data_IF_254960711008
#
_entry.id   IF_254960711008
#
_cell.length_a   1.000
_cell.length_b   1.000
_cell.length_c   1.000
_cell.angle_alpha   90.00
_cell.angle_beta   90.00
_cell.angle_gamma   90.00
#
_symmetry.space_group_name_H-M   'P 1'
#
loop_
_entity.id
_entity.type
_entity.pdbx_description
1 polymer ?
#
# COMPACT_ATOMS: atom_id res chain seq x y z
N UNK A 1 3.67 49.81 2.74
CA UNK A 1 3.60 49.04 2.26
C UNK A 1 3.41 47.80 3.08
N UNK A 2 2.47 46.83 3.38
CA UNK A 2 2.85 45.70 4.10
C UNK A 2 3.02 44.97 3.18
N UNK A 3 4.36 44.44 3.52
CA UNK A 3 5.28 42.55 3.34
C UNK A 3 3.88 42.21 4.13
N UNK A 4 2.58 41.04 2.77
CA UNK A 4 2.10 40.17 3.39
C UNK A 4 3.01 39.34 3.67
N UNK A 5 3.47 38.89 4.97
CA UNK A 5 3.74 37.60 5.64
C UNK A 5 3.17 36.52 5.23
N UNK A 6 3.40 35.70 4.46
CA UNK A 6 3.17 34.40 3.92
C UNK A 6 3.07 33.89 5.59
N UNK A 7 1.82 33.57 5.57
CA UNK A 7 0.72 32.45 6.22
C UNK A 7 0.78 30.77 6.64
N UNK A 8 2.48 30.23 5.71
CA UNK A 8 2.68 29.57 5.42
C UNK A 8 2.93 28.64 6.16
N UNK A 9 2.78 28.81 7.44
CA UNK A 9 3.05 28.29 8.57
C UNK A 9 1.94 27.70 9.71
N UNK A 10 0.64 28.35 8.78
CA UNK A 10 -0.53 27.48 9.41
C UNK A 10 -1.22 26.54 7.97
N UNK A 11 -0.47 26.22 7.31
CA UNK A 11 -1.17 24.68 6.78
C UNK A 11 -0.16 24.16 7.45
N UNK A 12 -0.65 23.43 8.79
CA UNK A 12 -0.19 22.37 8.95
C UNK A 12 -1.13 20.98 8.30
N UNK A 13 -0.42 20.47 7.43
CA UNK A 13 -1.31 19.68 6.66
C UNK A 13 -1.66 18.34 7.76
N UNK A 14 -2.65 18.08 7.78
CA UNK A 14 -3.37 17.08 8.41
C UNK A 14 -3.34 15.48 8.12
N UNK A 15 -1.93 15.24 7.99
CA UNK A 15 -2.47 13.50 7.80
C UNK A 15 -3.45 12.55 8.47
N UNK A 16 -3.94 11.35 8.30
CA UNK A 16 -4.38 10.55 9.13
C UNK A 16 -4.35 9.56 8.13
N UNK A 17 -4.55 8.29 8.38
CA UNK A 17 -4.43 6.90 7.97
C UNK A 17 -5.99 6.38 8.54
N UNK A 18 -6.99 5.90 7.49
CA UNK A 18 -8.06 5.74 7.30
C UNK A 18 -8.48 4.43 6.95
N UNK A 19 -9.50 3.53 7.95
CA UNK A 19 -10.02 2.51 7.05
C UNK A 19 -10.42 2.51 5.76
N UNK A 20 -11.31 1.66 4.91
CA UNK A 20 -11.69 1.91 3.58
C UNK A 20 -13.46 2.17 3.93
N UNK A 21 -13.96 2.82 3.14
CA UNK A 21 -14.95 3.57 2.94
C UNK A 21 -15.22 3.55 1.17
N UNK A 22 -16.41 3.14 0.85
CA UNK A 22 -17.03 3.03 -0.64
C UNK A 22 -16.86 4.07 -1.18
N UNK A 23 -17.12 5.01 -0.63
CA UNK A 23 -16.73 6.43 -1.48
C UNK A 23 -15.75 6.47 -2.03
N UNK A 24 -14.61 5.92 -1.58
CA UNK A 24 -12.93 5.87 -2.10
C UNK A 24 -12.94 4.75 -2.53
N UNK A 25 -13.76 4.04 -3.12
CA UNK A 25 -13.22 2.81 -4.13
C UNK A 25 -12.59 3.27 -5.60
N UNK A 26 -12.88 4.15 -5.82
CA UNK A 26 -12.21 5.04 -7.42
C UNK A 26 -11.49 4.85 -6.98
N UNK A 27 -10.15 5.95 -5.72
CA UNK A 27 -9.31 6.62 -5.19
C UNK A 27 -8.25 5.38 -5.04
N UNK A 28 -8.77 4.35 -4.58
CA UNK A 28 -7.95 3.04 -4.48
C UNK A 28 -7.44 2.53 -6.12
N UNK A 29 -8.52 2.46 -6.45
CA UNK A 29 -8.23 2.10 -8.06
C UNK A 29 -7.27 3.25 -8.93
N UNK A 30 -7.74 4.32 -8.96
CA UNK A 30 -6.97 5.52 -9.64
C UNK A 30 -5.76 5.15 -9.01
N UNK A 31 -5.23 5.46 -7.59
CA UNK A 31 -4.21 5.80 -7.22
C UNK A 31 -2.96 4.57 -7.56
N UNK A 32 -3.45 3.13 -7.59
CA UNK A 32 -2.69 2.12 -8.17
C UNK A 32 -2.60 1.93 -9.78
N UNK A 33 -3.52 2.07 -10.57
CA UNK A 33 -3.56 2.17 -11.84
C UNK A 33 -2.19 3.05 -12.12
N UNK A 34 -2.03 4.23 -11.72
CA UNK A 34 -1.04 5.56 -11.80
C UNK A 34 0.06 5.00 -11.50
N UNK A 35 0.34 4.07 -10.19
CA UNK A 35 2.04 3.61 -10.17
C UNK A 35 2.11 2.66 -11.03
N UNK A 36 1.20 1.43 -11.11
CA UNK A 36 1.31 0.51 -12.19
C UNK A 36 2.03 1.04 -13.74
N UNK A 37 0.62 1.66 -14.15
CA UNK A 37 1.59 2.75 -15.54
C UNK A 37 2.96 3.49 -15.50
N UNK A 38 3.35 3.77 -14.19
CA UNK A 38 4.55 4.36 -14.09
C UNK A 38 5.93 3.60 -14.39
N UNK A 39 5.48 2.57 -13.55
CA UNK A 39 6.32 1.23 -13.22
C UNK A 39 6.40 0.35 -14.17
N UNK A 40 5.57 -0.38 -14.23
CA UNK A 40 4.77 -1.30 -14.98
C UNK A 40 3.95 -1.37 -15.96
N UNK A 41 2.93 -2.37 -16.30
CA UNK A 41 1.34 -2.67 -17.06
C UNK A 41 0.72 -2.69 -16.11
N UNK A 42 -0.99 -2.43 -16.42
CA UNK A 42 -1.98 -2.91 -15.88
C UNK A 42 -2.51 -4.40 -16.78
N UNK A 43 -2.02 -5.38 -16.06
CA UNK A 43 -2.09 -6.80 -16.40
C UNK A 43 -3.63 -6.83 -16.07
N UNK A 44 -4.47 -8.19 -16.63
CA UNK A 44 -5.73 -8.50 -16.24
C UNK A 44 -6.23 -8.32 -15.23
N UNK A 45 -5.49 -9.27 -14.07
CA UNK A 45 -5.79 -9.14 -12.93
C UNK A 45 -5.94 -7.88 -11.70
N UNK A 46 -5.18 -7.17 -12.18
CA UNK A 46 -5.25 -5.83 -11.66
C UNK A 46 -6.38 -5.08 -12.13
N UNK A 47 -6.90 -5.27 -13.17
CA UNK A 47 -8.03 -4.42 -13.40
C UNK A 47 -9.27 -5.26 -13.02
N UNK A 48 -9.21 -6.34 -12.48
CA UNK A 48 -10.55 -7.08 -11.87
C UNK A 48 -9.94 -6.59 -9.95
N UNK A 49 -9.42 -7.05 -9.37
CA UNK A 49 -8.86 -6.79 -8.72
C UNK A 49 -9.50 -5.30 -8.20
N UNK A 50 -8.72 -4.26 -8.82
CA UNK A 50 -8.40 -2.95 -8.53
C UNK A 50 -10.03 -2.25 -8.48
N UNK A 51 -10.99 -2.43 -9.74
CA UNK A 51 -12.62 -2.60 -9.93
C UNK A 51 -13.43 -3.11 -9.14
N UNK A 52 -13.02 -4.24 -8.35
CA UNK A 52 -14.10 -5.10 -7.57
C UNK A 52 -13.32 -5.47 -6.11
N UNK A 53 -12.82 -4.28 -5.73
CA UNK A 53 -11.85 -4.71 -4.45
C UNK A 53 -12.60 -4.86 -3.16
N UNK A 54 -13.83 -4.54 -3.40
CA UNK A 54 -14.96 -4.71 -2.12
C UNK A 54 -14.92 -6.41 -1.77
N UNK A 55 -15.30 -7.04 -3.13
CA UNK A 55 -15.66 -8.62 -3.28
C UNK A 55 -14.72 -9.29 -3.63
N UNK A 56 -13.48 -8.98 -3.92
CA UNK A 56 -11.90 -9.32 -3.95
C UNK A 56 -11.33 -9.23 -2.74
N UNK A 57 -10.99 -8.10 -2.18
CA UNK A 57 -10.25 -8.16 -1.16
C UNK A 57 -11.19 -8.21 0.64
N UNK A 58 -11.88 -7.42 0.44
CA UNK A 58 -12.64 -7.09 2.18
C UNK A 58 -14.07 -8.23 2.27
N UNK A 59 -14.40 -8.36 1.24
CA UNK A 59 -15.05 -9.60 1.28
C UNK A 59 -14.73 -10.91 2.35
N UNK A 60 -13.11 -11.46 1.47
CA UNK A 60 -12.75 -12.32 1.58
C UNK A 60 -12.21 -12.34 3.67
N UNK A 61 -12.28 -11.04 3.38
CA UNK A 61 -11.76 -10.94 5.10
C UNK A 61 -10.06 -9.95 4.92
N UNK A 62 -10.01 -9.48 4.31
CA UNK A 62 -8.62 -8.84 4.06
C UNK A 62 -9.19 -6.69 4.35
N UNK A 63 -8.11 -6.01 4.06
CA UNK A 63 -8.66 -4.71 4.87
C UNK A 63 -7.98 -3.90 3.72
N UNK A 64 -8.16 -2.36 3.46
CA UNK A 64 -8.05 -1.82 2.65
C UNK A 64 -7.53 0.06 3.25
N UNK A 65 -6.74 0.58 3.14
CA UNK A 65 -6.59 1.88 4.15
C UNK A 65 -6.25 2.88 3.36
N UNK A 66 -6.38 4.03 3.84
CA UNK A 66 -5.73 5.33 3.15
C UNK A 66 -5.41 6.06 3.92
N UNK A 67 -4.35 7.16 3.00
CA UNK A 67 -3.51 8.25 3.44
C UNK A 67 -4.85 9.53 3.01
N UNK A 68 -4.83 10.09 3.86
CA UNK A 68 -6.10 11.04 3.97
C UNK A 68 -5.18 12.84 4.13
N UNK A 69 -4.72 13.33 3.42
CA UNK A 69 -4.14 14.96 3.74
C UNK A 69 -5.35 15.99 3.41
N UNK A 70 -5.65 16.59 4.60
CA UNK A 70 -6.73 17.04 4.50
C UNK A 70 -8.10 16.80 4.35
N UNK A 71 -8.49 16.89 2.60
CA UNK A 71 -10.13 16.27 2.38
C UNK A 71 -9.42 15.61 1.42
N UNK A 72 -8.40 14.86 1.12
CA UNK A 72 -7.80 14.53 -0.10
C UNK A 72 -7.19 12.89 0.05
N UNK A 73 -7.42 12.09 -0.58
CA UNK A 73 -6.83 10.41 -0.69
C UNK A 73 -5.87 11.03 -1.33
N UNK A 74 -4.54 10.35 -0.89
CA UNK A 74 -3.04 10.73 -1.36
C UNK A 74 -2.48 9.76 -1.77
N UNK A 75 -2.85 8.35 -0.81
CA UNK A 75 -2.40 7.09 -0.74
C UNK A 75 -3.14 5.69 -0.08
N UNK A 76 -2.61 5.00 -0.24
CA UNK A 76 -3.45 3.45 0.22
C UNK A 76 -2.76 1.82 0.05
N UNK A 77 -2.78 1.30 0.99
CA UNK A 77 -2.00 -0.03 0.57
C UNK A 77 -3.32 -1.06 1.36
N UNK A 78 -3.16 -2.36 0.85
CA UNK A 78 -4.35 -3.41 1.27
C UNK A 78 -3.50 -4.37 1.81
N UNK A 79 -4.16 -5.17 2.65
CA UNK A 79 -3.89 -6.75 3.46
C UNK A 79 -5.06 -7.54 2.51
N UNK A 80 -4.55 -8.48 1.90
CA UNK A 80 -5.23 -9.64 1.32
C UNK A 80 -5.34 -11.09 2.54
N UNK A 81 -6.22 -11.56 2.57
CA UNK A 81 -6.05 -12.54 3.58
C UNK A 81 -5.78 -13.45 2.16
N UNK A 82 -4.84 -14.66 3.27
CA UNK A 82 -4.55 -16.38 2.12
C UNK A 82 -4.59 -17.01 3.51
N UNK A 83 -4.39 -17.07 4.71
CA UNK A 83 -5.24 -18.03 5.73
C UNK A 83 -4.80 -17.48 6.95
N UNK A 84 -5.64 -18.35 7.76
CA UNK A 84 -5.75 -17.86 9.00
C UNK A 84 -3.95 -17.15 9.80
N UNK A 85 -4.32 -16.00 10.08
CA UNK A 85 -3.40 -15.08 10.79
C UNK A 85 -2.12 -14.69 9.27
N UNK A 86 -2.62 -15.23 8.10
CA UNK A 86 -1.58 -15.22 6.61
C UNK A 86 -1.79 -14.00 6.11
N UNK A 87 -1.16 -12.64 5.58
CA UNK A 87 -1.49 -11.39 5.01
C UNK A 87 -1.03 -11.63 3.98
N UNK A 88 -1.32 -11.13 2.70
CA UNK A 88 -0.26 -10.77 1.82
C UNK A 88 -0.53 -8.97 1.30
N UNK A 89 0.48 -8.66 2.07
CA UNK A 89 0.24 -7.00 1.67
C UNK A 89 0.77 -5.84 0.12
N UNK A 90 0.09 -5.20 0.21
CA UNK A 90 0.04 -5.16 -1.66
C UNK A 90 -0.56 -3.95 -1.87
N UNK A 91 -1.05 -3.62 -3.17
CA UNK A 91 -1.52 -2.43 -3.42
C UNK A 91 -1.10 -0.87 -3.10
N UNK A 92 0.13 -1.13 -2.93
CA UNK A 92 0.59 0.41 -1.99
C UNK A 92 1.09 0.91 -3.00
N UNK A 93 0.55 2.25 -3.12
CA UNK A 93 0.58 3.00 -3.96
C UNK A 93 0.64 5.03 -3.18
N UNK A 94 1.25 6.01 -3.69
CA UNK A 94 1.26 7.39 -2.95
C UNK A 94 1.19 8.45 -4.57
N UNK A 95 0.23 8.90 -4.38
CA UNK A 95 0.33 10.19 -5.37
C UNK A 95 1.54 10.52 -5.70
N UNK A 96 2.38 10.82 -6.72
CA UNK A 96 3.40 11.76 -7.03
C UNK A 96 4.21 12.85 -6.64
N UNK A 97 2.78 13.94 -6.59
CA UNK A 97 2.34 14.88 -6.37
C UNK A 97 2.83 15.42 -4.40
N UNK A 98 2.53 13.90 -3.77
CA UNK A 98 3.29 13.82 -2.51
C UNK A 98 4.40 13.11 -1.96
N UNK A 99 5.04 12.86 -2.86
CA UNK A 99 6.13 11.98 -2.70
C UNK A 99 7.39 12.90 -2.63
N UNK A 100 7.99 12.35 -1.48
CA UNK A 100 9.39 12.94 -0.53
C UNK A 100 8.91 13.54 0.94
N UNK A 101 7.49 13.11 1.12
CA UNK A 101 7.45 13.08 2.39
C UNK A 101 7.20 11.99 3.23
N UNK A 102 7.89 10.94 3.07
CA UNK A 102 7.89 9.48 3.72
C UNK A 102 6.50 9.26 4.04
N UNK A 103 5.30 9.70 3.17
CA UNK A 103 3.92 8.71 3.00
C UNK A 103 4.50 7.14 3.28
N UNK A 104 4.75 6.89 2.44
CA UNK A 104 4.82 4.93 2.21
C UNK A 104 5.75 4.58 3.34
N UNK A 105 6.36 5.31 4.28
CA UNK A 105 7.14 4.92 4.89
C UNK A 105 6.26 5.13 6.21
N UNK A 106 5.71 5.88 6.29
CA UNK A 106 4.87 6.26 7.63
C UNK A 106 3.39 4.88 7.38
N UNK A 107 2.65 4.53 6.10
CA UNK A 107 2.06 3.50 5.99
C UNK A 107 2.66 2.71 5.97
N UNK A 108 4.12 2.15 5.78
CA UNK A 108 4.86 0.82 5.92
C UNK A 108 4.37 0.35 7.63
N UNK A 109 4.56 1.49 8.16
CA UNK A 109 4.89 1.52 9.75
C UNK A 109 3.08 0.99 10.11
N UNK A 110 2.48 1.66 10.10
CA UNK A 110 0.72 1.73 10.47
C UNK A 110 0.64 0.33 9.81
N UNK A 111 0.52 -0.23 8.62
CA UNK A 111 0.04 -1.49 8.35
C UNK A 111 1.00 -2.69 9.13
N UNK A 112 2.17 -2.60 9.47
CA UNK A 112 2.93 -3.26 10.58
C UNK A 112 2.35 -3.39 11.85
N UNK A 113 2.12 -2.21 12.35
CA UNK A 113 1.57 -2.53 13.87
C UNK A 113 0.26 -2.66 14.11
N UNK A 114 -0.37 -2.52 12.36
CA UNK A 114 -2.29 -3.17 12.44
C UNK A 114 -2.00 -4.77 12.12
N UNK A 115 -0.71 -5.21 11.65
CA UNK A 115 -0.85 -6.87 11.89
C UNK A 115 -0.79 -7.01 13.15
N UNK A 116 0.32 -6.25 13.81
CA UNK A 116 0.84 -7.00 15.09
C UNK A 116 -0.24 -6.73 16.26
N UNK A 117 -0.77 -5.53 16.03
CA UNK A 117 -1.86 -5.91 17.28
C UNK A 117 -3.27 -7.00 16.82
N UNK A 118 -3.50 -7.34 15.65
CA UNK A 118 -4.25 -8.13 14.94
C UNK A 118 -3.62 -9.65 15.26
N UNK A 119 -2.26 -9.95 16.20
CA UNK A 119 -1.65 -11.02 16.56
C UNK A 119 -1.58 -12.12 15.30
N UNK A 120 -1.27 -11.35 13.79
CA UNK A 120 -0.99 -12.09 12.46
C UNK A 120 0.33 -12.53 13.05
N UNK A 121 0.24 -13.75 12.14
CA UNK A 121 1.75 -14.70 12.52
C UNK A 121 2.64 -14.00 11.40
N UNK A 122 2.06 -13.74 10.36
CA UNK A 122 2.95 -13.85 9.06
C UNK A 122 2.64 -12.44 7.99
N UNK A 123 3.22 -11.50 7.66
CA UNK A 123 2.74 -10.85 6.10
C UNK A 123 3.87 -11.92 5.26
N UNK A 124 3.34 -11.65 3.92
CA UNK A 124 3.89 -12.14 2.88
C UNK A 124 3.75 -10.67 1.99
N UNK A 125 4.68 -10.69 0.74
CA UNK A 125 4.59 -9.66 -0.33
C UNK A 125 5.37 -10.46 -1.40
N UNK A 126 4.40 -9.65 -2.57
CA UNK A 126 5.57 -10.08 -4.09
C UNK A 126 5.77 -8.69 -4.57
N UNK A 127 6.63 -8.83 -5.20
CA UNK A 127 7.63 -7.25 -5.50
C UNK A 127 8.41 -7.52 -6.92
N UNK A 128 9.07 -6.66 -7.23
CA UNK A 128 10.31 -6.82 -8.17
C UNK A 128 11.53 -6.12 -8.04
N UNK A 129 12.19 -7.14 -8.37
CA UNK A 129 13.92 -6.52 -8.33
C UNK A 129 14.47 -5.21 -8.59
N UNK A 130 13.48 -5.00 -10.07
CA UNK A 130 14.08 -3.68 -9.97
C UNK A 130 13.20 -2.21 -9.06
N UNK A 131 12.46 -2.53 -8.06
CA UNK A 131 12.21 -1.70 -7.10
C UNK A 131 13.39 -1.54 -5.93
N UNK A 132 14.66 -1.29 -6.24
CA UNK A 132 15.58 -1.31 -5.04
C UNK A 132 15.37 -0.88 -4.10
N UNK A 133 14.50 0.95 -3.96
CA UNK A 133 13.94 1.46 -2.37
C UNK A 133 12.96 0.58 -2.19
N UNK A 134 11.98 -0.09 -2.65
CA UNK A 134 11.18 -0.75 -1.75
C UNK A 134 11.68 -1.98 -1.59
N UNK A 135 12.24 -2.96 -1.76
CA UNK A 135 13.08 -4.00 -1.68
C UNK A 135 14.07 -3.57 0.07
N UNK A 136 14.87 -2.42 -0.31
CA UNK A 136 15.52 -2.01 0.89
C UNK A 136 14.72 -1.25 2.03
N UNK A 137 13.63 -1.10 1.89
CA UNK A 137 12.51 -0.69 2.88
C UNK A 137 12.10 -2.28 3.62
N UNK A 138 10.93 -3.33 2.53
CA UNK A 138 11.28 -4.36 3.16
C UNK A 138 11.73 -4.61 4.07
N UNK A 139 13.56 -5.00 3.26
CA UNK A 139 14.48 -5.66 4.55
C UNK A 139 15.07 -4.41 5.37
N UNK A 140 14.67 -4.10 5.74
CA UNK A 140 14.82 -2.72 6.70
C UNK A 140 13.80 -2.96 8.22
N UNK A 141 12.47 -3.38 7.30
CA UNK A 141 11.64 -3.88 8.17
C UNK A 141 11.35 -5.09 8.72
N UNK A 142 12.30 -6.03 8.32
CA UNK A 142 12.72 -7.24 9.14
C UNK A 142 12.07 -8.43 7.65
N UNK A 143 11.63 -7.95 6.72
CA UNK A 143 10.98 -9.04 5.37
C UNK A 143 12.22 -9.63 5.06
N UNK A 144 12.07 -10.84 4.76
CA UNK A 144 13.43 -11.98 4.02
C UNK A 144 12.87 -12.51 3.03
N UNK A 145 14.20 -12.40 1.89
CA UNK A 145 13.17 -13.03 0.80
C UNK A 145 12.70 -15.01 0.86
N UNK A 146 11.90 -15.70 0.09
CA UNK A 146 11.81 -16.39 0.08
C UNK A 146 11.41 -17.10 -1.37
N UNK A 147 11.46 -18.34 -1.86
CA UNK A 147 11.11 -19.06 -2.80
C UNK A 147 9.43 -18.46 -3.43
N UNK A 148 10.11 -17.94 -4.51
CA UNK A 148 8.34 -17.79 -5.51
C UNK A 148 7.81 -19.17 -5.63
N UNK A 149 6.74 -18.96 -5.47
CA UNK A 149 5.50 -20.18 -6.55
C UNK A 149 5.60 -19.67 -7.70
N UNK A 150 5.42 -20.82 -8.73
CA UNK A 150 4.95 -20.70 -10.11
C UNK A 150 3.83 -20.11 -9.84
N UNK A 151 3.47 -20.05 -11.34
CA UNK A 151 2.21 -19.38 -11.91
C UNK A 151 1.51 -17.85 -10.94
N UNK A 152 2.16 -17.45 -10.65
CA UNK A 152 1.39 -16.19 -10.22
C UNK A 152 0.79 -15.83 -11.04
N UNK A 153 -0.33 -14.63 -10.85
CA UNK A 153 -1.17 -13.68 -11.29
C UNK A 153 -0.69 -12.79 -12.07
N UNK A 154 0.60 -11.72 -11.74
CA UNK A 154 1.42 -11.18 -12.38
C UNK A 154 2.73 -11.63 -13.00
N UNK A 155 2.79 -11.36 -13.97
CA UNK A 155 4.21 -11.85 -14.86
C UNK A 155 5.13 -10.76 -13.87
N UNK A 156 5.01 -9.29 -14.07
CA UNK A 156 5.81 -8.69 -12.79
C UNK A 156 6.75 -8.89 -11.70
N UNK A 157 5.83 -9.73 -11.02
CA UNK A 157 6.23 -9.93 -9.72
C UNK A 157 7.84 -11.33 -9.88
N UNK A 158 8.85 -11.41 -9.45
CA UNK A 158 10.31 -11.93 -9.64
C UNK A 158 10.66 -12.15 -8.65
N UNK A 159 10.08 -11.72 -7.03
CA UNK A 159 10.53 -12.07 -5.74
C UNK A 159 9.55 -11.81 -4.56
N UNK A 160 9.27 -12.85 -4.10
CA UNK A 160 8.58 -12.91 -2.75
C UNK A 160 9.16 -12.69 -1.27
N UNK A 161 8.33 -11.88 -0.53
CA UNK A 161 9.68 -11.82 0.81
C UNK A 161 8.36 -12.15 1.80
N UNK A 162 8.55 -12.47 3.04
CA UNK A 162 7.66 -12.94 4.38
C UNK A 162 8.25 -11.92 5.30
N UNK A 163 7.58 -11.34 6.23
CA UNK A 163 7.95 -11.34 7.55
C UNK A 163 7.22 -12.20 8.90
N UNK A 164 7.82 -12.82 9.76
CA UNK A 164 6.96 -13.37 10.89
C UNK A 164 7.05 -12.75 12.03
N UNK A 165 6.04 -12.89 12.22
CA UNK A 165 5.51 -12.13 13.80
C UNK A 165 4.95 -12.89 14.78
N UNK A 166 5.11 -12.26 15.96
CA UNK A 166 5.49 -12.95 17.09
C UNK A 166 3.98 -12.97 17.75
#
# INVERSE_FOLDING_TARGET
MGKTRNDDWRKVNYMEIIPYESRYAEDFRLLNEAWLEKYFVVEPYDSELLSQCEDIILKPGGFIFFIRIDSEIVGTAAYIFKSKGVYELGKMAVDPVFQGQKLGQKLMLFMLEFAQKNHWSKIILYSSRKLKNALYIYQKNGFIEVPLEPNLPYDRSDIKMELNLK
#
